data_IF_159168052075
#
_entry.id   IF_159168052075
#
_cell.length_a   1.000
_cell.length_b   1.000
_cell.length_c   1.000
_cell.angle_alpha   90.00
_cell.angle_beta   90.00
_cell.angle_gamma   90.00
#
_symmetry.space_group_name_H-M   'P 1'
#
loop_
_entity.id
_entity.type
_entity.pdbx_description
1 polymer ?
#
# COMPACT_ATOMS: atom_id res chain seq x y z
N UNK A 1 2.58 -19.63 -5.10
CA UNK A 1 1.42 -19.15 -4.77
C UNK A 1 -0.17 -18.34 -4.03
N UNK A 2 -0.35 -17.95 -5.32
CA UNK A 2 -1.39 -16.59 -6.28
C UNK A 2 -1.41 -15.22 -6.12
N UNK A 3 -0.11 -14.89 -5.81
CA UNK A 3 0.32 -13.41 -5.19
C UNK A 3 1.42 -13.32 -6.84
N UNK A 4 1.52 -12.24 -6.72
CA UNK A 4 2.50 -11.42 -7.82
C UNK A 4 3.93 -10.80 -6.76
N UNK A 5 4.89 -10.86 -7.30
CA UNK A 5 6.40 -10.62 -7.09
C UNK A 5 7.31 -9.77 -7.97
N UNK A 6 7.69 -9.03 -7.43
CA UNK A 6 8.86 -8.25 -8.16
C UNK A 6 10.05 -8.43 -8.27
N UNK A 7 10.21 -9.72 -7.49
CA UNK A 7 11.64 -9.69 -7.52
C UNK A 7 11.68 -11.39 -8.22
N UNK A 8 12.79 -11.84 -9.15
CA UNK A 8 13.06 -12.83 -10.01
C UNK A 8 14.44 -12.52 -10.50
N UNK A 9 15.03 -13.46 -8.89
CA UNK A 9 16.69 -13.47 -8.48
C UNK A 9 16.97 -15.47 -8.85
N UNK A 10 16.31 -16.19 -8.79
CA UNK A 10 16.63 -17.71 -9.03
C UNK A 10 16.44 -17.97 -10.23
N UNK A 11 16.02 -17.29 -11.03
CA UNK A 11 16.01 -18.34 -12.55
C UNK A 11 16.21 -16.61 -13.41
N UNK A 12 16.34 -16.76 -14.75
CA UNK A 12 16.29 -15.97 -16.28
C UNK A 12 15.60 -16.91 -17.45
N UNK A 13 14.12 -16.59 -16.79
CA UNK A 13 13.41 -17.39 -17.24
C UNK A 13 12.36 -16.49 -18.32
N UNK A 14 11.60 -16.69 -19.70
CA UNK A 14 11.19 -15.89 -20.90
C UNK A 14 9.73 -15.98 -20.58
N UNK A 15 9.79 -16.53 -19.09
CA UNK A 15 8.20 -16.25 -18.37
C UNK A 15 8.55 -15.94 -16.53
N UNK A 16 8.59 -14.45 -16.13
CA UNK A 16 9.71 -14.92 -14.96
C UNK A 16 9.09 -15.51 -14.11
N UNK A 17 9.78 -16.24 -13.46
CA UNK A 17 9.64 -17.21 -12.09
C UNK A 17 8.24 -16.82 -11.21
N UNK A 18 9.38 -15.31 -10.56
CA UNK A 18 8.89 -14.68 -9.76
C UNK A 18 8.55 -15.64 -8.26
N UNK A 19 10.16 -15.35 -7.63
CA UNK A 19 10.58 -16.06 -6.40
C UNK A 19 9.66 -16.32 -5.24
N UNK A 20 9.44 -15.26 -4.91
CA UNK A 20 8.75 -14.92 -3.66
C UNK A 20 7.54 -13.42 -4.78
N UNK A 21 6.38 -14.29 -4.25
CA UNK A 21 5.00 -13.30 -4.12
C UNK A 21 4.52 -12.68 -2.85
N UNK A 22 4.52 -11.27 -3.12
CA UNK A 22 4.44 -10.15 -2.24
C UNK A 22 3.10 -9.22 -1.67
N UNK A 23 2.71 -9.21 -0.66
CA UNK A 23 1.51 -8.99 -0.17
C UNK A 23 1.07 -7.54 -1.14
N UNK A 24 2.09 -6.49 -0.92
CA UNK A 24 1.87 -5.16 -1.57
C UNK A 24 1.94 -5.26 -3.02
N UNK A 25 2.95 -5.94 -3.60
CA UNK A 25 2.82 -6.32 -5.27
C UNK A 25 1.19 -6.83 -5.44
N UNK A 26 0.88 -7.67 -4.71
CA UNK A 26 -0.20 -8.12 -5.37
C UNK A 26 -1.03 -7.98 -5.06
N UNK A 27 -1.72 -6.56 -4.19
CA UNK A 27 -2.24 -5.38 -3.52
C UNK A 27 -2.17 -4.40 -4.83
N UNK A 28 -1.05 -3.92 -5.18
CA UNK A 28 -1.43 -3.26 -6.20
C UNK A 28 -1.48 -3.65 -7.80
N UNK A 29 -1.34 -5.07 -7.89
CA UNK A 29 -2.16 -5.83 -9.11
C UNK A 29 -3.12 -5.87 -9.01
N UNK A 30 -4.03 -5.96 -8.19
CA UNK A 30 -5.54 -6.39 -7.94
C UNK A 30 -6.14 -5.06 -8.02
N UNK A 31 -5.91 -3.93 -7.16
CA UNK A 31 -6.07 -2.86 -7.34
C UNK A 31 -6.08 -1.94 -8.69
N UNK A 32 -5.32 -2.08 -9.87
CA UNK A 32 -4.82 -1.66 -11.08
C UNK A 32 -5.50 -2.74 -11.57
N UNK A 33 -6.10 -3.97 -11.90
CA UNK A 33 -6.82 -4.59 -12.68
C UNK A 33 -8.51 -4.65 -12.54
N UNK A 34 -8.72 -4.09 -10.89
CA UNK A 34 -10.09 -3.60 -11.26
C UNK A 34 -10.33 -2.17 -11.92
N UNK A 35 -9.03 -1.39 -11.89
CA UNK A 35 -9.81 -0.36 -12.60
C UNK A 35 -9.73 -0.75 -14.07
N UNK A 36 -9.13 -1.72 -14.45
CA UNK A 36 -8.90 -2.00 -16.06
C UNK A 36 -10.54 -2.93 -16.46
N UNK A 37 -10.36 -3.55 -15.41
CA UNK A 37 -12.19 -3.98 -15.53
C UNK A 37 -13.13 -3.06 -15.56
N UNK A 38 -12.85 -1.84 -14.67
CA UNK A 38 -14.27 -0.61 -15.18
C UNK A 38 -13.99 -0.11 -16.56
N UNK A 39 -13.10 -0.48 -17.07
CA UNK A 39 -12.99 -0.09 -18.77
C UNK A 39 -12.76 -1.10 -19.85
N UNK A 40 -13.55 -2.28 -19.66
CA UNK A 40 -13.83 -3.54 -20.16
C UNK A 40 -12.53 -4.20 -20.82
N UNK A 41 -11.28 -4.06 -20.17
CA UNK A 41 -10.50 -4.98 -20.47
C UNK A 41 -10.31 -6.20 -20.09
N UNK A 42 -10.05 -7.34 -20.60
CA UNK A 42 -10.11 -8.50 -20.58
C UNK A 42 -9.14 -9.14 -19.86
N UNK A 43 -10.11 -9.74 -18.47
CA UNK A 43 -9.60 -10.27 -17.19
C UNK A 43 -9.44 -11.33 -16.81
N UNK A 44 -8.43 -12.66 -16.64
CA UNK A 44 -8.96 -13.85 -16.35
C UNK A 44 -9.24 -14.10 -14.81
N UNK A 45 -10.43 -13.88 -14.38
CA UNK A 45 -11.30 -14.36 -13.41
C UNK A 45 -10.06 -15.15 -12.17
N UNK A 46 -9.35 -16.22 -12.64
CA UNK A 46 -8.83 -17.52 -12.29
C UNK A 46 -7.84 -16.52 -11.65
N UNK A 47 -6.72 -15.93 -12.44
CA UNK A 47 -6.14 -14.90 -11.71
C UNK A 47 -6.09 -13.71 -10.42
N UNK A 48 -7.58 -13.26 -10.56
CA UNK A 48 -8.11 -12.49 -9.74
C UNK A 48 -8.37 -13.48 -8.45
N UNK A 49 -8.77 -14.47 -8.51
CA UNK A 49 -9.47 -15.15 -7.31
C UNK A 49 -8.25 -15.63 -6.37
N UNK A 50 -7.23 -16.31 -6.88
CA UNK A 50 -6.08 -16.85 -6.71
C UNK A 50 -5.08 -15.97 -5.63
N UNK A 51 -5.25 -14.81 -6.24
CA UNK A 51 -4.47 -13.62 -5.65
C UNK A 51 -5.85 -12.94 -4.44
N UNK A 52 -6.58 -12.77 -4.50
CA UNK A 52 -7.65 -12.19 -3.42
C UNK A 52 -7.23 -13.43 -2.75
N UNK A 53 -6.97 -14.28 -2.37
CA UNK A 53 -7.07 -15.90 -1.38
C UNK A 53 -5.60 -15.78 -0.69
N UNK A 54 -4.50 -15.31 -1.77
CA UNK A 54 -3.59 -15.01 -1.09
C UNK A 54 -3.54 -13.93 -0.41
N UNK A 55 -3.75 -12.66 -0.61
CA UNK A 55 -3.75 -11.70 0.30
C UNK A 55 -4.70 -12.23 1.33
N UNK A 56 -6.10 -12.68 1.74
CA UNK A 56 -6.54 -13.04 2.33
C UNK A 56 -5.75 -14.25 3.37
N UNK A 57 -5.01 -15.19 2.86
CA UNK A 57 -4.41 -15.87 3.78
C UNK A 57 -3.13 -15.14 4.56
N UNK A 58 -2.73 -13.91 3.87
CA UNK A 58 -1.90 -13.48 4.82
C UNK A 58 -1.98 -12.10 5.30
N UNK A 59 -3.23 -11.88 6.10
CA UNK A 59 -4.15 -10.76 6.42
C UNK A 59 -4.02 -11.65 7.85
N UNK A 60 -3.47 -10.89 9.30
CA UNK A 60 -3.47 -11.71 10.22
C UNK A 60 -4.86 -10.86 11.02
N UNK A 61 -5.47 -11.62 12.46
CA UNK A 61 -6.25 -10.64 12.85
C UNK A 61 -5.49 -9.41 13.81
N UNK A 62 -4.95 -8.36 13.92
CA UNK A 62 -4.42 -7.72 14.51
C UNK A 62 -4.51 -6.34 12.88
N UNK A 63 -4.52 -7.34 11.96
CA UNK A 63 -4.67 -6.39 10.58
C UNK A 63 -3.63 -6.03 9.89
N UNK A 64 -2.32 -6.75 10.65
CA UNK A 64 -1.27 -6.40 9.89
C UNK A 64 -1.43 -7.59 8.64
N UNK A 65 -0.02 -7.42 7.63
CA UNK A 65 0.22 -8.44 6.61
C UNK A 65 1.58 -9.03 6.03
N UNK A 66 1.51 -10.37 6.69
CA UNK A 66 2.69 -10.86 6.59
C UNK A 66 3.62 -10.35 4.83
N UNK A 67 4.93 -10.42 5.03
CA UNK A 67 5.75 -10.03 3.75
C UNK A 67 5.33 -10.81 1.96
N UNK A 68 5.61 -12.08 2.97
CA UNK A 68 5.27 -13.16 1.58
C UNK A 68 4.70 -14.46 2.42
N UNK A 69 4.54 -15.53 1.29
CA UNK A 69 4.10 -16.85 1.82
C UNK A 69 4.95 -17.31 3.28
N UNK A 70 6.33 -17.27 3.02
CA UNK A 70 7.34 -18.15 3.68
C UNK A 70 7.58 -17.22 5.36
N UNK A 71 6.97 -15.94 5.42
CA UNK A 71 6.99 -15.33 6.36
C UNK A 71 5.35 -15.52 7.77
N UNK A 72 5.20 -16.31 7.34
CA UNK A 72 3.84 -16.78 8.19
C UNK A 72 4.84 -17.69 9.09
N UNK A 73 5.68 -18.10 8.99
CA UNK A 73 6.76 -18.84 10.09
C UNK A 73 7.48 -18.10 10.73
N UNK A 74 7.54 -16.90 10.29
CA UNK A 74 7.90 -15.93 11.73
C UNK A 74 6.81 -14.84 11.99
N UNK A 75 5.67 -14.97 12.59
CA UNK A 75 4.74 -14.03 12.82
C UNK A 75 5.45 -12.81 13.68
N UNK A 76 6.15 -13.03 14.17
CA UNK A 76 6.51 -11.92 14.84
C UNK A 76 7.81 -11.23 14.64
N UNK A 77 8.28 -11.44 13.90
CA UNK A 77 9.14 -10.66 13.19
C UNK A 77 8.79 -9.09 12.87
N UNK A 78 9.71 -8.17 12.98
CA UNK A 78 9.18 -6.81 12.64
C UNK A 78 8.69 -6.32 11.94
N UNK A 79 8.56 -6.68 10.55
CA UNK A 79 7.54 -6.20 9.28
C UNK A 79 6.03 -7.14 9.37
N UNK A 80 5.94 -8.19 9.97
CA UNK A 80 4.94 -8.79 10.31
C UNK A 80 4.08 -8.02 11.32
N UNK A 81 4.57 -7.52 11.83
CA UNK A 81 3.71 -6.74 12.99
C UNK A 81 2.96 -5.56 12.71
N UNK A 82 2.42 -4.90 13.17
CA UNK A 82 1.66 -3.87 12.59
C UNK A 82 2.33 -2.74 12.26
N UNK A 83 3.15 -2.10 12.98
CA UNK A 83 4.02 -1.14 12.68
C UNK A 83 5.24 -1.05 11.47
N UNK A 84 5.54 -2.90 11.70
CA UNK A 84 6.15 -2.93 9.85
C UNK A 84 5.64 -3.24 8.80
N UNK A 85 4.16 -3.30 9.00
CA UNK A 85 3.35 -4.08 8.25
C UNK A 85 2.31 -2.75 7.13
N UNK A 86 2.64 -1.59 8.24
CA UNK A 86 2.06 -0.25 7.93
C UNK A 86 1.73 0.17 6.47
N UNK A 87 2.31 0.51 5.95
CA UNK A 87 2.29 0.60 4.33
C UNK A 87 1.65 -0.26 4.04
N UNK A 88 1.95 -1.01 4.04
CA UNK A 88 1.50 -2.53 2.98
C UNK A 88 0.19 -3.20 3.51
N UNK A 89 -0.04 -3.20 5.08
CA UNK A 89 -1.81 -2.93 5.14
C UNK A 89 -2.67 -1.60 4.35
N UNK A 90 -2.21 -0.75 4.09
CA UNK A 90 -3.15 0.17 3.57
C UNK A 90 -3.30 -0.48 2.23
N UNK A 91 -2.57 -0.83 1.29
CA UNK A 91 -2.54 -1.85 0.22
C UNK A 91 -3.58 -2.56 0.15
N UNK A 92 -3.05 -3.57 1.10
CA UNK A 92 -3.93 -5.36 1.23
C UNK A 92 -5.22 -5.20 1.62
N UNK A 93 -5.51 -4.21 2.61
CA UNK A 93 -7.05 -3.95 3.03
C UNK A 93 -7.64 -2.70 2.10
N UNK A 94 -6.88 -1.97 1.24
CA UNK A 94 -7.21 -1.37 0.04
C UNK A 94 -7.73 -2.51 -1.07
N UNK A 95 -7.46 -3.47 -1.56
CA UNK A 95 -7.33 -4.51 -2.66
C UNK A 95 -8.55 -5.21 -2.24
N UNK A 96 -8.72 -5.65 -0.95
CA UNK A 96 -9.76 -6.36 -0.79
C UNK A 96 -11.03 -5.72 -0.32
N UNK A 97 -11.22 -4.85 -0.39
CA UNK A 97 -12.55 -3.68 -0.37
C UNK A 97 -12.44 -3.54 -1.42
N UNK A 98 -11.52 -3.26 -2.29
CA UNK A 98 -12.03 -2.85 -3.58
C UNK A 98 -12.73 -3.82 -4.91
N UNK A 99 -12.53 -4.93 -4.18
CA UNK A 99 -12.98 -6.42 -4.61
C UNK A 99 -13.89 -6.81 -4.20
N UNK A 100 -14.76 -5.95 -3.26
CA UNK A 100 -15.66 -6.84 -2.35
C UNK A 100 -16.18 -7.36 -1.63
N UNK A 101 -13.94 -7.57 -1.02
CA UNK A 101 -13.86 -8.92 -0.35
C UNK A 101 -14.22 -8.52 1.26
N UNK A 102 -13.21 -9.15 2.15
CA UNK A 102 -13.32 -9.39 3.39
C UNK A 102 -13.65 -8.23 4.66
N UNK A 103 -13.05 -6.99 3.35
CA UNK A 103 -12.61 -5.56 4.33
C UNK A 103 -14.01 -4.48 4.49
N UNK A 104 -14.39 -4.02 5.19
CA UNK A 104 -15.21 -3.23 5.89
C UNK A 104 -14.59 -1.79 5.85
N UNK A 105 -15.80 -0.96 5.62
CA UNK A 105 -15.44 0.79 6.25
C UNK A 105 -14.74 0.65 7.34
N UNK A 106 -16.10 0.10 8.28
CA UNK A 106 -15.30 0.04 9.29
C UNK A 106 -14.10 -0.60 9.64
N UNK A 107 -13.41 -1.57 9.13
CA UNK A 107 -12.24 -1.88 8.90
C UNK A 107 -11.34 -0.88 8.12
N UNK A 108 -11.50 -0.09 6.99
CA UNK A 108 -10.79 1.13 6.75
C UNK A 108 -10.13 2.28 7.52
N UNK A 109 -11.50 2.42 8.14
CA UNK A 109 -11.55 3.42 9.14
C UNK A 109 -10.32 3.11 10.55
N UNK A 110 -10.63 2.19 11.06
CA UNK A 110 -9.92 1.43 11.94
C UNK A 110 -8.21 1.00 11.45
N UNK A 111 -8.15 0.76 10.61
CA UNK A 111 -6.64 0.73 9.93
C UNK A 111 -5.87 1.82 9.36
N UNK A 112 -6.97 2.90 9.53
CA UNK A 112 -6.61 4.74 9.04
C UNK A 112 -6.06 5.15 10.33
N UNK A 113 -6.88 5.18 11.59
CA UNK A 113 -6.76 5.52 12.73
C UNK A 113 -5.14 4.81 13.47
N UNK A 114 -5.03 3.34 12.95
CA UNK A 114 -3.37 2.66 13.41
C UNK A 114 -2.43 3.59 12.20
N UNK A 115 -2.74 3.83 11.35
CA UNK A 115 -1.73 4.53 9.97
C UNK A 115 -1.75 5.91 10.54
N UNK A 116 -2.19 6.64 10.91
CA UNK A 116 -1.86 8.02 12.08
C UNK A 116 -1.07 7.57 13.12
N UNK A 117 -1.58 7.20 14.13
CA UNK A 117 -1.21 6.33 15.31
C UNK A 117 0.13 6.30 15.52
N UNK A 118 0.93 5.06 14.63
CA UNK A 118 2.09 4.93 14.32
C UNK A 118 2.93 5.32 12.99
N UNK A 119 2.64 6.95 12.52
CA UNK A 119 3.16 6.97 11.63
C UNK A 119 4.51 6.93 11.49
N UNK A 120 4.61 7.56 12.58
CA UNK A 120 6.27 7.55 13.44
C UNK A 120 7.20 6.76 12.55
N UNK A 121 6.64 5.45 12.31
CA UNK A 121 7.35 4.37 12.41
C UNK A 121 7.49 4.43 10.60
N UNK A 122 6.91 4.83 10.20
CA UNK A 122 6.97 4.33 8.39
C UNK A 122 7.70 6.08 7.53
N UNK A 123 7.57 6.80 8.78
CA UNK A 123 8.60 7.82 8.41
C UNK A 123 10.42 8.25 8.56
N UNK A 124 9.95 7.16 9.89
CA UNK A 124 11.49 6.90 10.01
C UNK A 124 12.32 5.98 9.16
N UNK A 125 11.64 5.57 8.43
CA UNK A 125 12.20 4.64 7.17
C UNK A 125 12.41 5.50 5.77
N UNK A 126 11.84 6.68 5.58
CA UNK A 126 11.50 7.88 4.26
C UNK A 126 13.15 8.01 4.67
N UNK A 127 13.63 8.18 3.07
CA UNK A 127 14.90 8.60 2.40
C UNK A 127 16.09 7.99 3.16
N UNK A 128 16.15 6.50 4.10
CA UNK A 128 16.75 5.75 4.44
C UNK A 128 17.58 4.66 2.82
N UNK A 129 19.00 4.82 3.50
CA UNK A 129 19.56 3.94 1.76
C UNK A 129 19.48 2.80 1.89
N UNK A 130 19.72 2.14 3.03
CA UNK A 130 19.16 0.81 3.09
C UNK A 130 17.65 0.50 3.95
N UNK A 131 17.02 -0.52 3.04
CA UNK A 131 15.41 -1.25 2.89
C UNK A 131 15.81 -1.72 4.37
N UNK A 132 14.82 -1.93 5.26
CA UNK A 132 14.54 -2.76 6.58
C UNK A 132 14.92 -2.39 7.56
N UNK A 133 16.10 -0.91 7.62
CA UNK A 133 17.40 -0.64 8.80
C UNK A 133 16.47 0.17 9.52
N UNK A 134 15.39 0.32 9.36
CA UNK A 134 14.52 1.84 10.54
C UNK A 134 13.53 0.65 11.44
N UNK A 135 13.04 0.71 12.55
CA UNK A 135 12.41 0.48 13.43
C UNK A 135 11.39 -0.12 13.09
N UNK A 136 11.05 -1.77 13.68
CA UNK A 136 9.95 -2.36 12.80
C UNK A 136 10.54 -3.03 11.52
N UNK A 137 11.55 -2.94 10.90
CA UNK A 137 12.06 -3.03 9.90
C UNK A 137 10.89 -2.28 8.51
N UNK A 138 10.52 -1.06 8.81
CA UNK A 138 9.94 -0.39 7.74
C UNK A 138 10.93 0.13 6.50
N UNK A 139 10.59 -0.46 5.26
CA UNK A 139 11.43 -0.09 4.18
C UNK A 139 10.84 1.40 3.35
N UNK A 140 11.75 2.02 3.00
CA UNK A 140 11.14 3.51 2.43
C UNK A 140 10.66 3.70 1.57
N UNK A 141 10.55 2.48 0.26
CA UNK A 141 9.49 2.55 -0.21
C UNK A 141 7.99 2.43 -0.39
N UNK A 142 7.77 1.87 1.15
CA UNK A 142 6.57 1.89 1.79
C UNK A 142 5.99 3.34 2.12
N UNK A 143 6.71 4.40 1.97
CA UNK A 143 6.44 5.94 2.57
C UNK A 143 4.96 6.11 1.46
N UNK A 144 5.59 6.60 0.36
CA UNK A 144 4.61 7.01 -0.45
C UNK A 144 3.77 5.76 -1.39
N UNK A 145 4.14 5.04 -1.01
CA UNK A 145 2.76 3.97 -1.54
C UNK A 145 1.80 3.29 -0.48
N UNK A 146 2.54 3.53 0.90
CA UNK A 146 0.85 3.45 1.73
C UNK A 146 0.28 4.57 2.16
N UNK A 147 0.77 6.09 1.98
CA UNK A 147 0.01 7.21 1.89
C UNK A 147 -0.92 7.08 0.40
N UNK A 148 -0.43 6.77 -0.35
CA UNK A 148 -1.66 6.73 -1.60
C UNK A 148 -2.80 5.60 -1.29
N UNK A 149 -2.36 4.31 -0.83
CA UNK A 149 -3.55 3.68 -0.52
C UNK A 149 -4.50 3.85 0.42
N UNK A 150 -3.39 4.46 1.63
CA UNK A 150 -4.32 5.56 2.97
C UNK A 150 -5.47 6.24 1.48
N UNK A 151 -5.00 7.18 1.13
CA UNK A 151 -5.89 8.25 0.41
C UNK A 151 -6.60 7.56 -0.94
N UNK A 152 -6.69 6.37 -1.16
CA UNK A 152 -7.61 5.47 -1.65
C UNK A 152 -8.97 5.26 -0.95
N UNK A 153 -8.26 4.93 0.61
CA UNK A 153 -9.08 3.96 1.67
C UNK A 153 -9.86 5.74 2.39
N UNK A 154 -9.52 6.88 2.41
CA UNK A 154 -10.59 7.88 2.48
C UNK A 154 -11.22 7.91 1.62
N UNK A 155 -11.06 7.73 0.56
CA UNK A 155 -12.26 7.87 -0.71
C UNK A 155 -13.16 7.13 -0.13
N UNK A 156 -13.11 5.93 0.43
CA UNK A 156 -14.02 5.06 0.67
C UNK A 156 -14.91 4.85 2.21
N UNK A 157 -15.15 6.33 3.13
CA UNK A 157 -15.12 6.19 4.11
C UNK A 157 -16.29 7.19 3.70
N UNK A 158 -17.20 6.99 4.86
CA UNK A 158 -18.46 7.88 4.59
C UNK A 158 -18.09 9.52 4.18
N UNK A 159 -19.46 10.45 3.75
CA UNK A 159 -18.36 11.81 3.10
C UNK A 159 -18.25 12.24 4.47
N UNK A 160 -19.27 12.15 5.43
CA UNK A 160 -19.02 13.01 6.86
C UNK A 160 -17.62 13.05 7.26
N UNK A 161 -17.01 11.73 7.19
CA UNK A 161 -15.75 11.95 8.11
C UNK A 161 -14.68 11.65 7.40
N UNK A 162 -14.59 12.06 5.84
CA UNK A 162 -13.29 12.07 4.61
C UNK A 162 -12.46 13.49 5.06
N UNK A 163 -13.34 14.35 5.08
CA UNK A 163 -12.20 15.61 5.24
C UNK A 163 -11.63 15.83 6.56
N UNK A 164 -11.97 15.27 7.20
CA UNK A 164 -10.98 15.11 8.41
C UNK A 164 -9.49 14.14 8.55
N UNK A 165 -10.20 13.14 8.00
CA UNK A 165 -8.82 12.10 7.67
C UNK A 165 -7.85 12.73 6.11
N UNK A 166 -8.70 13.72 5.32
CA UNK A 166 -7.93 14.18 4.60
C UNK A 166 -7.27 15.06 4.73
N UNK A 167 -7.10 16.56 5.55
CA UNK A 167 -6.48 16.49 6.36
C UNK A 167 -5.25 16.54 6.81
N UNK A 168 -5.48 15.62 7.97
CA UNK A 168 -4.55 14.41 8.83
C UNK A 168 -3.45 14.59 7.20
N UNK A 169 -3.95 13.52 6.49
CA UNK A 169 -2.83 12.75 5.11
C UNK A 169 -2.27 13.54 4.45
N UNK A 170 -2.65 15.19 4.33
CA UNK A 170 -2.46 16.35 3.45
C UNK A 170 -1.03 16.92 3.44
N UNK A 171 -1.25 16.95 5.18
CA UNK A 171 -0.43 17.83 6.30
C UNK A 171 1.29 16.93 6.33
N UNK A 172 1.12 15.57 5.58
CA UNK A 172 1.76 14.38 6.46
C UNK A 172 2.58 14.24 4.69
N UNK A 173 2.14 14.25 4.00
CA UNK A 173 2.49 14.58 2.67
C UNK A 173 2.90 15.66 2.26
N UNK A 174 2.58 16.82 2.45
CA UNK A 174 3.09 17.70 2.03
C UNK A 174 4.46 18.53 3.15
N UNK A 175 4.62 17.74 4.17
CA UNK A 175 5.86 18.29 5.17
C UNK A 175 7.12 16.91 4.38
N UNK A 176 6.80 16.47 3.35
CA UNK A 176 7.85 15.45 2.42
C UNK A 176 7.84 16.21 1.21
N UNK A 177 7.16 17.20 0.55
CA UNK A 177 7.89 17.44 -0.64
C UNK A 177 8.81 18.95 -0.57
N UNK A 178 9.82 18.26 -1.42
CA UNK A 178 11.16 19.01 -1.83
C UNK A 178 10.92 20.56 -2.50
N UNK A 179 12.14 21.48 -2.11
CA UNK A 179 11.93 22.80 -3.20
C UNK A 179 11.32 22.42 -4.30
N UNK A 180 11.76 21.45 -4.71
CA UNK A 180 11.21 21.91 -6.52
C UNK A 180 10.36 21.52 -6.96
N UNK A 181 9.21 21.03 -5.94
CA UNK A 181 7.74 20.22 -5.88
C UNK A 181 8.06 19.20 -5.69
N UNK A 182 9.23 17.96 -6.00
CA UNK A 182 9.69 16.99 -5.95
C UNK A 182 8.62 15.97 -4.81
N UNK A 183 8.40 15.19 -4.88
CA UNK A 183 8.53 14.00 -3.85
C UNK A 183 9.71 12.91 -4.02
N UNK A 184 10.07 12.72 -2.85
CA UNK A 184 11.12 11.42 -2.59
C UNK A 184 10.83 10.61 -1.17
N UNK A 185 11.26 9.13 -1.25
CA UNK A 185 11.19 8.55 -0.47
C UNK A 185 12.35 7.13 -0.35
N UNK A 186 12.70 6.87 -1.36
CA UNK A 186 13.60 5.80 -1.36
C UNK A 186 14.57 5.84 -3.00
N UNK A 187 15.98 5.38 -2.82
CA UNK A 187 16.94 5.61 -4.08
C UNK A 187 16.44 4.35 -4.86
N UNK A 188 16.07 4.99 -5.97
CA UNK A 188 15.54 4.06 -7.48
C UNK A 188 15.76 4.31 -9.10
N UNK A 189 17.71 3.56 -9.12
CA UNK A 189 17.98 3.49 -10.00
C UNK A 189 17.68 5.07 -11.03
N UNK A 190 18.23 5.93 -10.77
CA UNK A 190 18.19 7.04 -11.41
C UNK A 190 16.72 8.47 -11.83
N UNK A 191 15.82 7.46 -10.91
CA UNK A 191 14.01 8.00 -11.43
C UNK A 191 13.06 7.87 -10.05
N UNK A 192 14.04 8.22 -8.88
CA UNK A 192 12.78 8.27 -7.60
C UNK A 192 12.58 9.54 -7.61
N UNK A 193 12.76 10.62 -7.81
CA UNK A 193 12.09 12.16 -8.18
C UNK A 193 10.68 12.04 -8.58
N UNK A 194 10.67 11.10 -10.06
CA UNK A 194 9.87 10.72 -10.98
C UNK A 194 8.81 9.89 -10.09
N UNK A 195 9.22 8.90 -9.48
CA UNK A 195 8.13 8.01 -8.92
C UNK A 195 8.05 8.05 -7.47
N UNK A 196 8.09 9.14 -6.54
CA UNK A 196 7.92 9.63 -5.59
C UNK A 196 6.81 10.71 -6.15
N UNK A 197 7.00 11.92 -6.99
CA UNK A 197 6.35 12.68 -7.41
C UNK A 197 5.42 12.08 -7.95
N UNK A 198 5.14 11.34 -8.86
CA UNK A 198 3.79 10.57 -9.40
C UNK A 198 2.55 10.03 -8.02
N UNK A 199 3.32 9.40 -6.77
CA UNK A 199 2.63 9.25 -5.94
C UNK A 199 2.08 10.56 -5.03
N UNK A 200 3.01 11.40 -4.87
CA UNK A 200 2.74 12.55 -4.18
C UNK A 200 1.88 13.40 -4.35
N UNK A 201 1.38 13.46 -6.01
CA UNK A 201 -0.06 14.23 -7.12
C UNK A 201 -1.11 13.22 -6.73
N UNK A 202 -0.81 12.11 -6.77
CA UNK A 202 -2.07 11.54 -6.81
C UNK A 202 -2.75 10.66 -5.68
N UNK A 203 -1.84 11.15 -4.29
CA UNK A 203 -2.17 11.25 -3.04
C UNK A 203 -3.15 12.48 -3.05
N UNK A 204 -2.37 13.92 -3.21
CA UNK A 204 -3.60 15.00 -2.98
C UNK A 204 -4.71 15.23 -3.91
N UNK A 205 -4.70 14.37 -5.05
CA UNK A 205 -6.15 14.39 -6.15
C UNK A 205 -6.74 13.35 -4.91
N UNK A 206 -6.64 12.67 -4.73
CA UNK A 206 -7.66 11.95 -4.15
C UNK A 206 -7.62 12.24 -2.68
N UNK A 207 -7.07 13.01 -1.73
CA UNK A 207 -7.65 13.69 -0.98
C UNK A 207 -8.20 15.24 -1.37
N UNK A 208 -8.28 15.78 -2.27
CA UNK A 208 -8.63 16.97 -3.00
C UNK A 208 -10.49 16.67 -3.32
N UNK A 209 -10.26 15.40 -3.72
CA UNK A 209 -11.68 14.97 -4.13
C UNK A 209 -12.51 14.64 -2.72
N UNK A 210 -12.05 13.81 -1.73
CA UNK A 210 -12.34 13.37 -0.22
C UNK A 210 -12.84 14.60 0.53
N UNK A 211 -12.01 16.08 0.07
CA UNK A 211 -12.43 17.00 1.37
C UNK A 211 -13.29 17.95 0.76
N UNK A 212 -14.45 17.74 -0.73
CA UNK A 212 -14.99 18.25 -1.23
C UNK A 212 -16.30 17.57 -0.34
N UNK A 213 -17.26 18.71 0.28
CA UNK A 213 -18.34 17.76 0.21
C UNK A 213 -19.63 17.70 -0.81
N UNK A 214 -20.29 16.62 -1.43
CA UNK A 214 -20.80 17.13 -2.16
C UNK A 214 -22.17 18.51 -1.76
N UNK A 215 -22.27 19.35 -3.35
CA UNK A 215 -22.89 20.44 -2.62
C UNK A 215 -24.60 20.27 -2.46
#
# INVERSE_FOLDING_TARGET
>A
DGGWGYYDFGNSLKRPSGDISTTFSTAAALVALREARRIDLPIHDHNIQIALDYLERLRVPNGAYFYSTGHKYSPMWDPNLPRGSLGRSQGGDNALFTWDRTITTDTLKKQLDYFFKDHVFIEMGRSREYPHEAWYATAPYYYYYGHYYASRNVLALPEDIRAGYSDKLAKLVVAGQYDDGSFWDYPLYGYTKAYGTGYGVMILSNLKKAARTSP
#
